data_IF_274506563472
#
_entry.id   IF_274506563472
#
_cell.length_a   1.000
_cell.length_b   1.000
_cell.length_c   1.000
_cell.angle_alpha   90.00
_cell.angle_beta   90.00
_cell.angle_gamma   90.00
#
_symmetry.space_group_name_H-M   'P 1'
#
loop_
_entity.id
_entity.type
_entity.pdbx_description
1 polymer ?
#
# COMPACT_ATOMS: atom_id res chain seq x y z
N UNK A 1 -7.51 -16.40 12.31
CA UNK A 1 -8.58 -15.19 11.48
C UNK A 1 -8.54 -15.42 9.71
N UNK A 2 -9.39 -15.25 8.75
CA UNK A 2 -10.07 -15.54 7.73
C UNK A 2 -9.13 -14.69 6.84
N UNK A 3 -8.52 -14.82 5.14
CA UNK A 3 -7.75 -14.55 4.47
C UNK A 3 -8.54 -13.01 4.43
N UNK A 4 -9.84 -13.06 4.18
CA UNK A 4 -11.02 -12.02 3.94
C UNK A 4 -10.81 -10.86 4.95
N UNK A 5 -10.63 -11.57 6.16
CA UNK A 5 -9.92 -10.23 7.00
C UNK A 5 -8.87 -9.58 6.76
N UNK A 6 -7.38 -10.33 6.52
CA UNK A 6 -6.30 -9.23 6.57
C UNK A 6 -6.72 -8.24 5.57
N UNK A 7 -7.36 -8.71 4.46
CA UNK A 7 -7.53 -7.81 3.28
C UNK A 7 -8.18 -6.72 3.48
N UNK A 8 -9.91 -6.76 4.37
CA UNK A 8 -10.61 -5.32 4.88
C UNK A 8 -9.79 -5.12 5.41
N UNK A 9 -8.83 -5.09 6.56
CA UNK A 9 -7.78 -4.45 7.64
C UNK A 9 -7.17 -3.71 6.58
N UNK A 10 -5.89 -4.65 5.49
CA UNK A 10 -5.23 -3.62 4.60
C UNK A 10 -5.50 -2.75 3.85
N UNK A 11 -7.18 -2.99 3.44
CA UNK A 11 -8.17 -1.88 2.68
C UNK A 11 -8.41 -0.89 3.60
N UNK A 12 -8.73 -0.61 4.43
CA UNK A 12 -9.30 0.10 5.82
C UNK A 12 -7.41 1.05 6.17
N UNK A 13 -6.42 0.44 6.01
CA UNK A 13 -5.55 1.33 6.39
C UNK A 13 -4.81 1.84 4.64
N UNK A 14 -5.28 1.15 3.89
CA UNK A 14 -5.33 1.55 2.46
C UNK A 14 -5.68 3.15 2.49
N UNK A 15 -7.09 3.18 2.69
CA UNK A 15 -7.97 4.30 2.82
C UNK A 15 -7.37 5.42 3.16
N UNK A 16 -6.83 5.42 4.75
CA UNK A 16 -5.95 6.01 5.68
C UNK A 16 -5.01 6.95 5.10
N UNK A 17 -4.08 6.17 3.88
CA UNK A 17 -2.66 6.08 3.54
C UNK A 17 -3.27 7.09 2.44
N UNK A 18 -4.37 6.55 1.29
CA UNK A 18 -4.62 7.23 0.85
C UNK A 18 -4.88 9.46 0.95
N UNK A 19 -5.84 9.05 2.20
CA UNK A 19 -6.20 10.33 1.82
C UNK A 19 -5.00 10.85 3.00
N UNK A 20 -4.40 10.28 3.46
CA UNK A 20 -3.02 11.14 4.15
C UNK A 20 -1.98 11.90 2.62
N UNK A 21 -1.82 10.68 1.51
CA UNK A 21 -1.39 11.37 0.43
C UNK A 21 -1.97 11.97 -0.06
N UNK A 22 -3.47 12.32 -0.21
CA UNK A 22 -4.26 13.25 -1.28
C UNK A 22 -3.84 14.78 -0.29
N UNK A 23 -3.44 14.88 1.13
CA UNK A 23 -2.98 15.83 1.99
C UNK A 23 -1.36 16.40 1.79
N UNK A 24 -0.95 15.66 1.32
CA UNK A 24 0.71 15.50 1.10
C UNK A 24 1.09 15.85 -0.58
N UNK A 25 -0.36 15.53 -1.31
CA UNK A 25 -0.24 16.36 -2.20
C UNK A 25 -0.05 17.47 -2.48
N UNK A 26 -1.07 17.99 -1.73
CA UNK A 26 -1.14 19.58 -1.43
C UNK A 26 -0.24 20.00 -0.48
N UNK A 27 0.37 19.35 0.35
CA UNK A 27 1.53 19.96 0.65
C UNK A 27 3.07 20.22 0.12
N UNK A 28 2.96 19.51 -1.18
CA UNK A 28 4.00 18.98 -2.10
C UNK A 28 3.79 20.37 -2.66
N UNK A 29 2.91 21.21 -3.40
CA UNK A 29 2.08 22.20 -4.16
C UNK A 29 2.85 23.53 -3.32
N UNK A 30 2.82 23.89 -1.75
CA UNK A 30 2.45 24.77 -1.16
C UNK A 30 4.24 24.70 -0.69
N UNK A 31 4.88 23.71 -0.47
CA UNK A 31 6.24 23.86 0.42
C UNK A 31 7.55 24.12 -1.37
N UNK A 32 6.94 23.18 -2.25
CA UNK A 32 7.91 23.10 -3.64
C UNK A 32 7.31 23.52 -4.69
N UNK A 33 6.14 24.53 -4.60
CA UNK A 33 5.63 24.91 -6.07
C UNK A 33 6.70 25.46 -6.87
N UNK A 34 7.56 26.26 -6.58
CA UNK A 34 8.43 27.31 -7.27
C UNK A 34 9.57 26.49 -7.75
N UNK A 35 9.89 25.43 -7.10
CA UNK A 35 11.39 24.34 -7.48
C UNK A 35 11.25 23.98 -8.35
N UNK A 36 12.15 23.71 -9.24
CA UNK A 36 12.06 22.74 -10.58
C UNK A 36 11.60 21.45 -10.36
N UNK A 37 11.76 21.04 -9.27
CA UNK A 37 11.37 19.34 -9.57
C UNK A 37 10.34 19.64 -8.66
N UNK A 38 9.30 20.36 -8.93
CA UNK A 38 7.67 20.37 -8.38
C UNK A 38 7.00 19.27 -9.13
N UNK A 39 6.63 19.82 -10.78
CA UNK A 39 6.42 18.93 -11.39
C UNK A 39 6.30 17.34 -11.50
N UNK A 40 7.78 16.49 -11.19
CA UNK A 40 8.41 15.84 -10.68
C UNK A 40 7.68 15.04 -9.80
N UNK A 41 8.00 15.44 -8.60
CA UNK A 41 7.15 15.30 -7.04
C UNK A 41 5.88 15.13 -7.36
N UNK A 42 4.94 16.40 -7.92
CA UNK A 42 3.98 15.68 -8.01
C UNK A 42 3.20 14.81 -8.70
N UNK A 43 3.58 14.82 -9.76
CA UNK A 43 3.13 13.36 -10.77
C UNK A 43 3.76 11.78 -10.03
N UNK A 44 4.90 11.75 -9.00
CA UNK A 44 5.10 10.51 -8.20
C UNK A 44 3.74 10.66 -6.82
N UNK A 45 3.76 11.99 -6.88
CA UNK A 45 2.64 12.32 -5.11
C UNK A 45 1.28 11.64 -5.72
N UNK A 46 0.72 12.38 -6.96
CA UNK A 46 -0.47 11.89 -7.26
C UNK A 46 -0.75 10.38 -7.92
N UNK A 47 0.91 9.96 -8.90
CA UNK A 47 0.19 8.38 -8.96
C UNK A 47 0.49 7.54 -7.79
N UNK A 48 1.36 7.72 -6.71
CA UNK A 48 1.31 7.10 -5.36
C UNK A 48 -0.17 6.64 -4.83
N UNK A 49 -1.07 7.80 -4.58
CA UNK A 49 -2.15 8.30 -4.25
C UNK A 49 -2.85 7.56 -4.99
N UNK A 50 -3.06 7.39 -6.50
CA UNK A 50 -3.90 6.60 -7.27
C UNK A 50 -3.72 5.35 -6.92
N UNK A 51 -2.90 4.44 -6.79
CA UNK A 51 -2.13 3.50 -6.87
C UNK A 51 -2.82 2.86 -5.31
N UNK A 52 -2.62 3.71 -4.15
CA UNK A 52 -2.86 3.30 -2.96
C UNK A 52 -4.07 3.31 -2.55
N UNK A 53 -4.79 4.13 -3.64
CA UNK A 53 -6.61 4.30 -3.53
C UNK A 53 -7.21 3.00 -4.36
N UNK A 54 -7.02 2.71 -5.94
CA UNK A 54 -7.00 1.19 -5.78
C UNK A 54 -6.75 0.34 -5.08
N UNK A 55 -5.35 0.25 -4.10
CA UNK A 55 -5.23 -1.30 -3.23
C UNK A 55 -6.37 -0.78 -2.01
N UNK A 56 -6.74 0.36 -1.44
CA UNK A 56 -7.91 -0.06 -0.89
C UNK A 56 -9.44 -0.32 -1.48
N UNK A 57 -9.25 0.34 -2.70
CA UNK A 57 -10.91 -0.35 -3.18
C UNK A 57 -10.68 -1.26 -3.39
N UNK A 58 -9.89 -2.28 -4.31
CA UNK A 58 -9.87 -3.54 -4.43
C UNK A 58 -9.88 -4.62 -3.10
N UNK A 59 -9.39 -3.92 -2.10
CA UNK A 59 -9.21 -4.46 -0.93
C UNK A 59 -10.87 -4.73 -0.31
N UNK A 60 -11.28 -3.34 -0.78
CA UNK A 60 -12.93 -3.29 0.60
C UNK A 60 -13.99 -3.95 -0.42
N UNK A 61 -13.75 -3.57 -1.97
CA UNK A 61 -15.05 -4.29 -2.75
C UNK A 61 -15.06 -5.62 -2.90
N UNK A 62 -13.83 -5.89 -3.36
CA UNK A 62 -13.36 -7.15 -4.08
C UNK A 62 -12.54 -8.35 -3.33
N UNK A 63 -12.69 -8.21 -2.03
CA UNK A 63 -11.50 -9.27 -0.93
C UNK A 63 -12.09 -10.50 -1.53
N UNK A 64 -12.87 -11.44 -2.16
CA UNK A 64 -13.13 -12.35 -2.36
C UNK A 64 -12.46 -12.52 -3.94
N UNK A 65 -12.18 -11.84 -4.77
CA UNK A 65 -12.10 -12.25 -6.12
C UNK A 65 -9.80 -12.01 -5.63
N UNK A 66 -9.84 -11.41 -5.03
CA UNK A 66 -8.43 -11.37 -4.67
C UNK A 66 -7.53 -12.49 -4.20
N UNK A 67 -8.65 -13.27 -3.29
CA UNK A 67 -8.16 -14.54 -2.92
C UNK A 67 -7.88 -15.95 -3.87
N UNK A 68 -9.65 -15.49 -4.90
CA UNK A 68 -9.65 -16.61 -5.99
C UNK A 68 -8.89 -16.76 -6.97
N UNK A 69 -8.36 -15.78 -7.40
CA UNK A 69 -7.53 -15.76 -8.53
C UNK A 69 -6.03 -15.45 -8.89
N UNK A 70 -5.17 -15.76 -9.78
CA UNK A 70 -3.85 -15.16 -9.94
C UNK A 70 -4.16 -13.56 -10.28
N UNK A 71 -4.79 -13.20 -10.87
CA UNK A 71 -4.84 -12.03 -11.18
C UNK A 71 -4.90 -10.91 -9.77
N UNK A 72 -5.85 -11.55 -8.90
CA UNK A 72 -6.18 -10.94 -7.20
C UNK A 72 -4.71 -11.43 -6.62
N UNK A 73 -4.28 -12.26 -6.79
CA UNK A 73 -3.10 -12.70 -5.63
C UNK A 73 -1.82 -11.71 -6.73
N UNK A 74 -1.43 -11.54 -7.73
CA UNK A 74 -0.47 -10.55 -8.34
C UNK A 74 -0.73 -9.14 -7.68
N UNK A 75 -2.40 -8.63 -7.46
CA UNK A 75 -2.37 -7.27 -6.78
C UNK A 75 -1.98 -7.87 -5.36
N UNK A 76 -2.26 -8.38 -4.99
CA UNK A 76 -1.71 -8.91 -3.63
C UNK A 76 -0.43 -8.58 -3.32
N UNK A 77 0.24 -9.45 -4.46
CA UNK A 77 2.16 -9.29 -4.02
C UNK A 77 2.84 -7.75 -4.32
N UNK A 78 1.60 -7.44 -5.53
CA UNK A 78 2.60 -5.82 -5.93
C UNK A 78 2.43 -5.20 -5.32
N UNK A 79 0.97 -5.04 -3.93
CA UNK A 79 0.99 -4.20 -3.29
C UNK A 79 1.88 -4.55 -2.11
N UNK A 80 2.26 -5.62 -1.61
CA UNK A 80 3.26 -6.11 -0.40
C UNK A 80 5.09 -5.72 -1.11
N UNK A 81 4.76 -5.41 -2.10
CA UNK A 81 5.86 -5.43 -2.72
C UNK A 81 6.28 -3.93 -2.88
N UNK A 82 5.33 -2.94 -3.52
CA UNK A 82 5.23 -1.14 -3.00
C UNK A 82 5.71 -1.00 -1.65
N UNK A 83 4.93 -1.63 -0.38
CA UNK A 83 5.08 -1.24 0.44
C UNK A 83 6.81 -1.75 1.07
N UNK A 84 6.78 -3.13 1.23
CA UNK A 84 8.14 -3.33 1.31
C UNK A 84 9.42 -2.91 0.86
N UNK A 85 9.54 -2.56 -0.51
CA UNK A 85 10.31 -1.67 -1.43
C UNK A 85 9.76 0.09 -0.65
N UNK A 86 8.70 0.72 -0.05
CA UNK A 86 8.75 1.63 0.60
C UNK A 86 9.75 1.97 1.81
N UNK A 87 9.45 0.77 2.65
CA UNK A 87 9.66 0.34 4.24
C UNK A 87 11.89 0.58 4.11
N UNK A 88 11.66 -0.73 3.26
CA UNK A 88 13.24 -0.53 2.96
C UNK A 88 13.90 0.67 2.41
N UNK A 89 13.41 1.19 1.54
CA UNK A 89 13.78 2.62 0.96
C UNK A 89 14.21 3.27 1.93
N UNK A 90 13.16 3.72 2.76
CA UNK A 90 13.04 4.43 4.06
C UNK A 90 14.34 4.08 5.05
N UNK A 91 14.45 3.23 5.05
CA UNK A 91 15.47 2.30 6.63
C UNK A 91 16.80 2.47 5.53
N UNK A 92 17.42 2.60 4.50
CA UNK A 92 18.43 2.04 3.88
C UNK A 92 18.87 3.44 3.34
N UNK A 93 17.87 4.45 2.29
CA UNK A 93 18.37 5.16 1.74
C UNK A 93 18.27 6.70 2.41
N UNK A 94 17.31 6.69 3.42
CA UNK A 94 17.34 7.87 4.08
C UNK A 94 17.95 8.28 5.21
N UNK A 95 19.21 9.40 5.22
CA UNK A 95 20.26 9.64 6.83
C UNK A 95 19.12 9.67 7.86
N UNK A 96 17.95 10.07 7.50
CA UNK A 96 17.45 10.79 8.53
C UNK A 96 15.96 9.68 8.72
N UNK A 97 16.30 8.28 8.83
CA UNK A 97 15.14 7.36 8.74
C UNK A 97 13.34 7.57 9.56
N UNK A 98 12.41 7.73 8.93
CA UNK A 98 11.52 8.07 9.32
C UNK A 98 10.50 6.79 9.96
N UNK A 99 10.81 6.45 11.33
CA UNK A 99 10.62 5.13 11.90
C UNK A 99 8.74 5.08 11.59
N UNK A 100 7.95 6.00 11.79
CA UNK A 100 7.03 5.75 11.46
C UNK A 100 6.53 5.12 9.96
N UNK A 101 6.95 5.58 9.17
CA UNK A 101 7.37 4.99 7.57
C UNK A 101 7.39 3.88 8.09
N UNK A 102 8.34 3.60 8.03
CA UNK A 102 8.84 1.78 8.02
C UNK A 102 8.05 1.29 9.16
N UNK A 103 7.45 1.41 9.73
CA UNK A 103 6.15 0.62 10.98
C UNK A 103 4.99 0.80 9.94
N UNK A 104 4.53 1.64 9.35
CA UNK A 104 3.59 1.43 8.65
C UNK A 104 3.89 0.79 7.04
N UNK A 105 4.73 0.85 6.74
CA UNK A 105 5.06 0.09 5.37
C UNK A 105 5.05 -1.43 5.57
N UNK A 106 5.63 -1.60 6.98
CA UNK A 106 6.26 -3.01 7.45
C UNK A 106 4.88 -3.70 8.10
N UNK A 107 4.01 -3.61 8.44
CA UNK A 107 2.59 -3.49 8.90
C UNK A 107 1.89 -4.06 7.73
N UNK A 108 1.66 -3.00 6.62
CA UNK A 108 1.21 -3.51 5.59
C UNK A 108 1.51 -4.96 4.70
N UNK A 109 2.98 -4.70 5.09
CA UNK A 109 3.33 -5.97 4.50
C UNK A 109 2.78 -7.34 5.18
N UNK A 110 3.21 -7.41 6.02
CA UNK A 110 2.58 -8.29 7.23
C UNK A 110 1.10 -8.74 7.11
N UNK A 111 0.73 -7.67 6.84
CA UNK A 111 -0.76 -8.16 6.58
C UNK A 111 -1.20 -8.64 5.12
N UNK A 112 -0.80 -7.78 4.64
CA UNK A 112 -1.04 -8.72 2.68
C UNK A 112 -0.63 -10.36 3.15
N UNK A 113 1.05 -10.29 3.38
CA UNK A 113 1.78 -11.42 3.38
C UNK A 113 0.74 -12.90 4.47
N UNK A 114 0.21 -11.91 5.67
CA UNK A 114 -0.57 -13.08 5.75
C UNK A 114 -1.97 -13.43 5.37
N UNK A 115 -2.66 -12.80 4.47
CA UNK A 115 -3.39 -12.79 2.80
C UNK A 115 -3.57 -13.57 2.07
N UNK A 116 -2.10 -13.78 1.94
CA UNK A 116 -1.56 -14.72 0.37
C UNK A 116 -1.49 -16.11 1.69
N UNK A 117 -1.08 -16.03 2.57
CA UNK A 117 -0.40 -17.70 3.35
C UNK A 117 -1.65 -18.28 4.07
N UNK A 118 -2.62 -17.01 4.55
CA UNK A 118 -4.09 -18.13 4.72
C UNK A 118 -5.04 -18.51 3.59
N UNK A 119 -5.33 -17.47 2.75
CA UNK A 119 -5.73 -17.57 1.16
C UNK A 119 -4.99 -19.50 0.81
N UNK A 120 -4.11 -19.46 0.31
CA UNK A 120 -3.30 -20.48 0.17
C UNK A 120 -3.97 -21.86 0.88
N UNK A 121 -3.64 -21.85 2.25
CA UNK A 121 -3.85 -22.94 3.27
C UNK A 121 -5.26 -23.43 3.21
N UNK A 122 -5.90 -22.25 2.84
CA UNK A 122 -8.21 -22.41 2.92
C UNK A 122 -7.85 -23.14 1.22
N UNK A 123 -7.42 -23.01 0.30
CA UNK A 123 -7.48 -23.43 -1.23
C UNK A 123 -6.78 -25.53 -1.12
N UNK A 124 -5.87 -26.01 -0.01
CA UNK A 124 -5.31 -26.48 0.07
C UNK A 124 -5.94 -27.60 1.01
N UNK A 125 -7.10 -27.31 1.35
CA UNK A 125 -7.96 -27.82 2.68
C UNK A 125 -9.15 -28.21 1.84
N UNK A 126 -9.75 -27.62 0.96
CA UNK A 126 -10.95 -28.04 -0.20
C UNK A 126 -10.35 -29.10 -1.60
#
# INVERSE_FOLDING_TARGET
>A
MKAKTFILTGGVLNTIMTLFHILLCLQIAEIYGAEPVYPLLQMFSVSGTIMIFFFAYTSLFYSKELTAGRTGKSIILFNIAIYGVRALGEFLLFPAVNWMIVGLCGVMVVIYSLAIMEGNREKSAA
#
